data_IF_180877192590
#
_entry.id   IF_180877192590
#
_cell.length_a   1.000
_cell.length_b   1.000
_cell.length_c   1.000
_cell.angle_alpha   90.00
_cell.angle_beta   90.00
_cell.angle_gamma   90.00
#
_symmetry.space_group_name_H-M   'P 1'
#
loop_
_entity.id
_entity.type
_entity.pdbx_description
1 polymer ?
#
# COMPACT_ATOMS: atom_id res chain seq x y z
N UNK A 1 -16.63 22.60 21.00
CA UNK A 1 -15.24 22.20 21.03
C UNK A 1 -14.71 21.42 19.89
N UNK A 2 -13.87 21.65 18.93
CA UNK A 2 -13.62 20.81 17.76
C UNK A 2 -13.14 19.85 17.34
N UNK A 3 -13.33 18.75 17.04
CA UNK A 3 -13.23 17.09 16.71
C UNK A 3 -12.00 17.31 16.61
N UNK A 4 -10.99 16.43 17.15
CA UNK A 4 -9.76 16.02 17.39
C UNK A 4 -10.05 14.50 17.04
N UNK A 5 -10.86 13.72 16.17
CA UNK A 5 -10.72 12.49 15.97
C UNK A 5 -10.49 11.91 14.34
N UNK A 6 -10.23 12.81 13.37
CA UNK A 6 -9.81 12.04 12.22
C UNK A 6 -8.85 12.61 11.86
N UNK A 7 -7.28 11.98 12.08
CA UNK A 7 -6.72 11.88 10.73
C UNK A 7 -5.68 11.40 11.05
N UNK A 8 -5.15 11.08 12.57
CA UNK A 8 -4.26 10.14 12.82
C UNK A 8 -3.94 8.82 12.47
N UNK A 9 -5.08 7.98 12.43
CA UNK A 9 -5.14 6.49 11.94
C UNK A 9 -4.21 5.93 10.77
N UNK A 10 -4.11 6.94 9.50
CA UNK A 10 -4.06 7.39 7.91
C UNK A 10 -2.18 6.93 8.34
N UNK A 11 -1.69 7.56 8.62
CA UNK A 11 0.03 7.56 9.26
C UNK A 11 0.51 5.96 9.45
N UNK A 12 -0.24 6.15 10.74
CA UNK A 12 0.25 4.53 11.16
C UNK A 12 0.27 3.41 10.37
N UNK A 13 -1.29 3.34 10.06
CA UNK A 13 -1.47 2.60 8.78
C UNK A 13 -0.50 2.06 7.61
N UNK A 14 -0.12 3.50 7.16
CA UNK A 14 0.77 3.37 6.26
C UNK A 14 2.20 3.17 6.54
N UNK A 15 2.95 3.78 7.74
CA UNK A 15 4.07 3.21 8.59
C UNK A 15 3.97 1.63 8.78
N UNK A 16 3.04 0.87 9.14
CA UNK A 16 2.78 -0.57 9.43
C UNK A 16 2.77 -1.30 8.25
N UNK A 17 2.54 -0.78 7.42
CA UNK A 17 2.08 -1.20 5.49
C UNK A 17 3.85 -1.20 5.31
N UNK A 18 4.35 -0.16 4.98
CA UNK A 18 5.82 0.20 5.08
C UNK A 18 6.84 -0.99 5.17
N UNK A 19 6.49 -0.92 7.10
CA UNK A 19 7.72 -1.94 7.69
C UNK A 19 7.06 -3.31 7.36
N UNK A 20 5.49 -3.91 7.58
CA UNK A 20 5.74 -5.31 6.88
C UNK A 20 5.79 -5.66 5.37
N UNK A 21 4.71 -5.28 4.85
CA UNK A 21 5.18 -4.94 3.26
C UNK A 21 6.19 -3.78 2.32
N UNK A 22 7.02 -3.40 2.90
CA UNK A 22 7.81 -2.23 1.99
C UNK A 22 8.16 -2.72 1.56
N UNK A 23 8.68 -3.97 1.69
CA UNK A 23 10.13 -4.46 0.66
C UNK A 23 9.52 -5.30 -0.28
N UNK A 24 7.70 -5.19 -0.34
CA UNK A 24 7.54 -5.33 -1.37
C UNK A 24 7.51 -4.82 -2.67
N UNK A 25 7.98 -4.76 -4.23
CA UNK A 25 7.88 -4.33 -5.19
C UNK A 25 6.55 -3.98 -6.20
N UNK A 26 6.81 -2.55 -6.53
CA UNK A 26 5.41 -1.78 -7.01
C UNK A 26 5.31 -2.72 -8.53
N UNK A 27 6.13 -3.35 -9.24
CA UNK A 27 5.70 -4.56 -10.09
C UNK A 27 4.29 -5.61 -9.22
N UNK A 28 4.69 -6.18 -8.27
CA UNK A 28 4.30 -7.31 -7.80
C UNK A 28 2.98 -6.68 -7.13
N UNK A 29 2.30 -5.85 -7.15
CA UNK A 29 1.35 -4.83 -6.49
C UNK A 29 0.53 -4.42 -7.79
N UNK A 30 1.41 -4.23 -8.66
CA UNK A 30 0.64 -4.19 -9.85
C UNK A 30 -0.05 -5.35 -10.77
N UNK A 31 0.87 -6.76 -10.70
CA UNK A 31 0.06 -7.32 -10.67
C UNK A 31 -0.66 -7.99 -9.75
N UNK A 32 -1.67 -7.71 -8.68
CA UNK A 32 -2.31 -8.09 -8.08
C UNK A 32 -3.54 -6.92 -7.78
N UNK A 33 -3.34 -5.58 -8.06
CA UNK A 33 -4.46 -4.09 -8.11
C UNK A 33 -4.10 -4.09 -9.68
N UNK A 34 -3.51 -4.14 -10.15
CA UNK A 34 -3.42 -4.26 -11.76
C UNK A 34 -2.55 -2.87 -12.23
N UNK A 35 -2.39 -2.51 -13.89
CA UNK A 35 -0.88 -1.87 -14.15
C UNK A 35 -0.93 -0.24 -13.38
N UNK A 36 -2.61 -0.32 -13.40
CA UNK A 36 -2.49 1.16 -12.94
C UNK A 36 -2.41 1.50 -11.59
N UNK A 37 -1.35 0.88 -10.50
CA UNK A 37 -1.37 0.40 -9.31
C UNK A 37 0.00 1.31 -9.15
N UNK A 38 0.54 2.77 -8.47
CA UNK A 38 1.42 3.44 -8.41
C UNK A 38 1.99 3.63 -9.92
N UNK A 39 1.15 4.07 -10.87
CA UNK A 39 1.23 4.72 -12.33
C UNK A 39 2.19 5.99 -12.28
N UNK A 40 3.28 5.74 -12.91
CA UNK A 40 4.18 6.76 -13.03
C UNK A 40 5.77 6.40 -11.64
N UNK A 41 5.29 5.20 -10.98
CA UNK A 41 6.96 4.77 -10.42
C UNK A 41 7.14 3.56 -11.01
N UNK A 42 8.78 3.03 -11.21
CA UNK A 42 9.26 1.95 -11.46
C UNK A 42 8.67 0.69 -10.66
N UNK A 43 8.13 -0.57 -11.86
CA UNK A 43 8.35 -1.80 -11.01
C UNK A 43 9.29 -2.31 -10.02
N UNK A 44 10.36 -1.89 -10.21
CA UNK A 44 11.48 -2.07 -8.89
C UNK A 44 11.85 -1.52 -7.98
N UNK A 45 10.52 -0.32 -7.79
CA UNK A 45 10.28 0.12 -6.58
C UNK A 45 9.72 -0.06 -5.79
N UNK A 46 10.19 0.18 -4.02
CA UNK A 46 9.70 -0.82 -2.75
C UNK A 46 8.13 0.27 -2.97
N UNK A 47 7.47 -0.30 -2.14
CA UNK A 47 6.29 -0.08 -1.54
C UNK A 47 6.87 0.99 -0.37
N UNK A 48 7.68 0.54 0.35
CA UNK A 48 7.75 1.99 1.54
C UNK A 48 8.33 3.25 0.77
N UNK A 49 9.25 3.01 -0.03
CA UNK A 49 9.36 4.41 -0.94
C UNK A 49 8.12 5.05 -1.58
N UNK A 50 7.59 4.35 -2.32
CA UNK A 50 6.20 5.00 -3.13
C UNK A 50 5.18 5.25 -2.32
N UNK A 51 4.98 4.32 -1.13
CA UNK A 51 4.12 5.02 -0.57
C UNK A 51 3.31 6.18 0.08
N UNK A 52 4.34 7.29 0.63
CA UNK A 52 4.18 8.33 1.10
C UNK A 52 4.01 9.27 -0.06
N UNK A 53 4.19 8.74 -1.44
CA UNK A 53 4.16 9.43 -3.08
C UNK A 53 2.70 8.88 -3.68
N UNK A 54 1.95 7.62 -2.91
CA UNK A 54 0.46 7.16 -3.89
C UNK A 54 -0.31 8.08 -3.75
N UNK A 55 -1.03 7.85 -4.75
CA UNK A 55 -2.50 8.62 -4.76
C UNK A 55 -3.01 7.97 -3.93
N UNK A 56 -4.67 8.77 -3.55
CA UNK A 56 -5.02 8.39 -2.36
C UNK A 56 -6.17 7.25 -2.64
N UNK A 57 -6.24 6.96 -4.07
CA UNK A 57 -7.10 5.94 -4.44
C UNK A 57 -6.68 4.50 -4.26
N UNK A 58 -5.16 4.56 -4.55
CA UNK A 58 -4.41 3.32 -4.46
C UNK A 58 -3.69 2.92 -2.95
N UNK A 59 -3.74 4.17 -2.05
CA UNK A 59 -3.56 3.94 -0.91
C UNK A 59 -5.04 3.59 -0.12
N UNK A 60 -5.98 4.07 -0.56
CA UNK A 60 -7.13 3.18 -0.13
C UNK A 60 -7.73 2.30 -0.30
N UNK A 61 -7.16 1.42 -1.34
CA UNK A 61 -7.04 0.03 -1.79
C UNK A 61 -6.07 -0.67 -1.33
N UNK A 62 -4.64 -0.30 -1.20
CA UNK A 62 -4.00 -0.62 -0.26
C UNK A 62 -4.18 -1.57 0.98
N UNK A 63 -4.83 0.20 2.08
CA UNK A 63 -5.15 -0.04 3.39
C UNK A 63 -6.54 -0.87 3.83
N UNK A 64 -7.27 -1.15 2.54
CA UNK A 64 -8.78 -2.09 2.82
C UNK A 64 -8.57 -3.12 3.11
N UNK A 65 -7.13 -3.57 1.67
CA UNK A 65 -7.28 -5.10 1.61
C UNK A 65 -5.43 -5.05 2.86
N UNK A 66 -4.59 -4.49 3.39
CA UNK A 66 -3.99 -4.69 4.71
C UNK A 66 -5.02 -4.82 5.95
N UNK A 67 -6.22 -4.26 5.90
CA UNK A 67 -6.93 -4.43 7.43
C UNK A 67 -7.82 -5.48 7.23
N UNK A 68 -8.12 -6.20 5.98
CA UNK A 68 -8.87 -7.72 5.71
C UNK A 68 -7.81 -8.54 5.65
N UNK A 69 -6.54 -8.24 5.61
CA UNK A 69 -5.37 -9.42 5.82
C UNK A 69 -5.60 -10.19 4.59
N UNK A 70 -5.68 -9.44 3.08
CA UNK A 70 -5.94 -10.08 2.26
C UNK A 70 -4.48 -10.02 1.06
N UNK A 71 -4.24 -8.15 1.66
CA UNK A 71 -2.95 -7.97 1.02
C UNK A 71 -1.78 -9.50 1.27
N UNK A 72 -1.71 -10.10 2.19
CA UNK A 72 -0.37 -10.85 2.73
C UNK A 72 -0.51 -12.04 1.96
N UNK A 73 -1.78 -12.44 1.35
CA UNK A 73 -2.19 -13.47 0.87
C UNK A 73 -1.85 -13.05 -0.80
N UNK A 74 -2.15 -12.03 -1.32
CA UNK A 74 -1.67 -11.42 -2.70
C UNK A 74 -0.59 -11.45 -2.96
N UNK A 75 0.27 -10.90 -1.80
CA UNK A 75 1.57 -10.61 -2.30
C UNK A 75 2.62 -12.13 -2.36
N UNK A 76 2.25 -12.83 -1.14
CA UNK A 76 2.54 -14.60 -1.12
C UNK A 76 2.43 -15.24 -2.88
N UNK A 77 1.11 -14.78 -2.88
CA UNK A 77 0.52 -15.28 -4.21
C UNK A 77 1.34 -15.15 -5.46
N UNK A 78 1.90 -13.80 -5.87
CA UNK A 78 2.22 -13.64 -7.03
C UNK A 78 4.03 -13.60 -6.81
N UNK A 79 4.63 -13.68 -5.79
CA UNK A 79 5.65 -14.03 -5.13
C UNK A 79 6.51 -15.02 -5.54
N UNK A 80 5.53 -16.08 -4.99
CA UNK A 80 5.98 -18.00 -5.47
C UNK A 80 5.89 -17.95 -6.85
#
# INVERSE_FOLDING_TARGET
MSKAGHDNRYRNQDDEISHKHGNTLIGTLRKIYGQGFAAGYPPTEKLSDVLLHLNETSLSQLRRDYKTGHLDHKITNVSG
#
